data_IF_596343699331
#
_entry.id   IF_596343699331
#
_cell.length_a   1.000
_cell.length_b   1.000
_cell.length_c   1.000
_cell.angle_alpha   90.00
_cell.angle_beta   90.00
_cell.angle_gamma   90.00
#
_symmetry.space_group_name_H-M   'P 1'
#
loop_
_entity.id
_entity.type
_entity.pdbx_description
1 polymer ?
#
# COMPACT_ATOMS: atom_id res chain seq x y z
N UNK A 1 -4.24 -15.58 9.01
CA UNK A 1 -4.63 -15.13 10.49
C UNK A 1 -5.93 -14.94 10.11
N UNK A 2 -7.00 -15.02 11.09
CA UNK A 2 -8.35 -14.87 11.33
C UNK A 2 -8.17 -13.18 11.83
N UNK A 3 -9.19 -12.55 11.10
CA UNK A 3 -9.97 -11.57 11.85
C UNK A 3 -11.25 -11.60 12.63
N UNK A 4 -10.83 -11.03 13.92
CA UNK A 4 -11.76 -11.16 15.46
C UNK A 4 -12.76 -9.86 15.41
N UNK A 5 -12.21 -9.24 14.73
CA UNK A 5 -13.04 -7.56 14.81
C UNK A 5 -12.35 -6.98 16.29
N UNK A 6 -11.34 -6.74 16.50
CA UNK A 6 -10.51 -6.20 17.59
C UNK A 6 -10.24 -5.06 17.24
N UNK A 7 -10.24 -3.99 18.23
CA UNK A 7 -10.00 -2.14 18.17
C UNK A 7 -8.82 -2.25 17.51
N UNK A 8 -7.66 -2.97 16.99
CA UNK A 8 -6.51 -2.72 16.83
C UNK A 8 -6.91 -2.85 14.77
N UNK A 9 -8.02 -4.23 14.80
CA UNK A 9 -8.60 -4.36 13.02
C UNK A 9 -9.11 -3.33 12.93
N UNK A 10 -10.13 -2.70 13.88
CA UNK A 10 -11.10 -1.39 13.29
C UNK A 10 -10.13 -0.11 13.21
N UNK A 11 -8.90 0.02 13.99
CA UNK A 11 -8.21 1.09 13.57
C UNK A 11 -7.26 1.12 12.18
N UNK A 12 -7.09 0.11 12.26
CA UNK A 12 -6.09 -0.35 10.77
C UNK A 12 -6.88 -0.41 9.59
N UNK A 13 -8.62 -1.25 9.32
CA UNK A 13 -9.35 -0.46 8.75
C UNK A 13 -9.71 0.75 8.24
N UNK A 14 -10.10 1.78 9.38
CA UNK A 14 -10.29 3.23 9.04
C UNK A 14 -8.85 3.61 8.39
N UNK A 15 -7.56 3.36 8.66
CA UNK A 15 -6.71 4.04 8.59
C UNK A 15 -6.51 3.65 6.88
N UNK A 16 -6.16 1.81 6.47
CA UNK A 16 -6.43 1.68 5.39
C UNK A 16 -7.68 2.43 4.16
N UNK A 17 -8.96 2.44 4.82
CA UNK A 17 -9.57 2.91 3.74
C UNK A 17 -9.23 4.68 3.86
N UNK A 18 -8.84 5.08 4.58
CA UNK A 18 -8.40 6.72 4.19
C UNK A 18 -7.22 6.80 3.64
N UNK A 19 -6.71 5.78 3.19
CA UNK A 19 -5.56 5.97 2.64
C UNK A 19 -5.31 5.40 1.13
N UNK A 20 -6.53 4.58 1.03
CA UNK A 20 -7.33 4.17 -0.53
C UNK A 20 -7.37 5.76 -1.24
N UNK A 21 -8.50 6.20 0.21
CA UNK A 21 -9.40 7.33 -0.19
C UNK A 21 -8.48 8.68 -0.86
N UNK A 22 -7.36 8.87 0.03
CA UNK A 22 -6.28 9.50 -0.65
C UNK A 22 -5.69 9.12 -1.61
N UNK A 23 -4.82 8.34 -1.81
CA UNK A 23 -4.27 7.36 -3.32
C UNK A 23 -5.02 7.88 -4.26
N UNK A 24 -6.43 7.65 -4.60
CA UNK A 24 -7.12 7.62 -5.67
C UNK A 24 -7.72 9.53 -6.03
N UNK A 25 -7.78 9.88 -4.62
CA UNK A 25 -8.17 11.28 -5.15
C UNK A 25 -7.68 12.56 -4.40
N UNK A 26 -6.34 12.49 -4.12
CA UNK A 26 -5.26 13.65 -3.95
C UNK A 26 -4.49 13.54 -4.88
N UNK A 27 -4.49 15.02 -5.17
CA UNK A 27 -2.95 15.11 -6.26
C UNK A 27 -1.92 15.36 -5.94
N UNK A 28 -1.43 15.09 -4.22
CA UNK A 28 -0.51 15.18 -3.86
C UNK A 28 0.11 13.57 -4.11
N UNK A 29 -0.96 12.22 -4.03
CA UNK A 29 -0.40 11.18 -4.84
C UNK A 29 -0.58 10.40 -6.27
N UNK A 30 -0.72 11.54 -6.86
CA UNK A 30 -1.04 11.57 -8.26
C UNK A 30 0.14 10.72 -8.95
N UNK A 31 1.25 10.85 -8.47
CA UNK A 31 2.54 10.14 -8.94
C UNK A 31 2.52 8.42 -8.39
N UNK A 32 2.51 8.34 -7.42
CA UNK A 32 2.50 7.00 -6.90
C UNK A 32 1.32 6.40 -8.09
N UNK A 33 -0.18 6.82 -7.47
CA UNK A 33 -1.15 6.60 -8.57
C UNK A 33 -0.34 5.92 -9.76
N UNK A 34 0.33 7.03 -10.36
CA UNK A 34 0.41 6.66 -12.18
C UNK A 34 1.53 5.92 -12.12
N UNK A 35 2.55 5.58 -11.32
CA UNK A 35 3.63 4.61 -11.23
C UNK A 35 2.63 3.50 -11.26
N UNK A 36 1.90 2.94 -9.80
CA UNK A 36 1.05 1.69 -9.83
C UNK A 36 0.28 1.66 -10.84
N UNK A 37 -0.52 2.53 -11.76
CA UNK A 37 -0.94 1.97 -13.25
C UNK A 37 -0.10 1.89 -14.22
N UNK A 38 0.68 2.57 -14.78
CA UNK A 38 1.85 2.00 -15.42
C UNK A 38 2.28 0.51 -15.35
N UNK A 39 2.58 0.11 -13.70
CA UNK A 39 3.20 -1.35 -13.60
C UNK A 39 2.10 -2.44 -13.56
N UNK A 40 0.69 -2.19 -13.09
CA UNK A 40 -0.57 -2.60 -13.16
C UNK A 40 -1.90 -2.25 -13.99
N UNK A 41 -1.70 -2.23 -15.67
CA UNK A 41 -3.00 -1.78 -16.31
C UNK A 41 -4.02 -1.72 -15.39
N UNK A 42 -4.29 -3.20 -15.19
CA UNK A 42 -6.19 -3.46 -14.61
C UNK A 42 -6.13 -3.23 -13.02
N UNK A 43 -5.36 -2.39 -12.57
CA UNK A 43 -5.45 -1.69 -10.77
C UNK A 43 -7.14 -1.82 -10.51
N UNK A 44 -8.07 -2.82 -9.60
CA UNK A 44 -8.97 -2.37 -9.28
C UNK A 44 -8.62 -1.07 -7.63
N UNK A 45 -7.56 -2.00 -6.85
CA UNK A 45 -7.79 -1.36 -5.45
C UNK A 45 -6.25 -1.42 -5.50
N UNK A 46 -5.59 -0.25 -3.72
CA UNK A 46 -4.26 -0.37 -3.52
C UNK A 46 -4.65 0.33 -2.38
N UNK A 47 -3.99 -0.15 -1.35
CA UNK A 47 -3.94 -0.12 0.32
C UNK A 47 -2.42 0.41 0.85
N UNK A 48 -2.15 1.17 1.28
CA UNK A 48 -0.95 1.76 2.30
C UNK A 48 -0.47 0.61 3.31
N UNK A 49 0.75 0.45 3.24
CA UNK A 49 0.70 -1.21 3.99
C UNK A 49 1.92 -0.21 4.94
N UNK A 50 2.70 0.54 4.52
CA UNK A 50 4.22 0.70 5.03
C UNK A 50 4.27 2.58 4.55
N UNK A 51 4.80 3.53 5.03
CA UNK A 51 5.04 4.97 4.62
C UNK A 51 6.78 5.38 5.24
N UNK A 52 7.73 5.36 4.80
CA UNK A 52 9.03 5.35 5.59
C UNK A 52 9.30 6.61 5.01
N UNK A 53 9.06 7.99 5.84
CA UNK A 53 9.91 8.88 4.83
C UNK A 53 11.73 9.21 5.20
N UNK A 54 12.36 8.49 4.24
CA UNK A 54 13.89 8.49 4.09
C UNK A 54 14.40 9.82 4.01
N UNK A 55 15.77 10.36 4.03
CA UNK A 55 15.70 11.82 3.99
C UNK A 55 16.01 12.26 2.68
N UNK A 56 15.10 13.35 2.67
CA UNK A 56 14.48 13.99 0.75
C UNK A 56 13.95 12.69 0.12
N UNK A 57 13.53 11.46 0.93
CA UNK A 57 12.87 10.48 -0.09
C UNK A 57 11.68 10.12 0.62
N UNK A 58 10.32 9.60 0.30
CA UNK A 58 9.16 9.03 0.26
C UNK A 58 9.39 7.58 -0.37
N UNK A 59 9.20 7.04 0.43
CA UNK A 59 9.46 5.52 0.16
C UNK A 59 8.37 4.59 0.69
N UNK A 60 7.15 4.42 -0.37
CA UNK A 60 5.95 3.90 0.24
C UNK A 60 5.55 2.58 -0.67
N UNK A 61 4.84 1.73 0.10
CA UNK A 61 4.64 0.08 0.14
C UNK A 61 3.54 0.13 -0.12
N UNK A 62 2.64 -0.42 -0.95
CA UNK A 62 1.17 -0.81 -1.95
C UNK A 62 0.73 -2.12 -1.54
N UNK A 63 -0.02 -2.79 -0.99
CA UNK A 63 -0.71 -4.08 -1.11
C UNK A 63 -1.30 -3.45 -2.94
N UNK A 64 -1.65 -4.20 -3.45
CA UNK A 64 -2.15 -4.04 -5.09
C UNK A 64 -3.17 -5.00 -5.28
N UNK A 65 -3.91 -4.60 -5.58
CA UNK A 65 -5.31 -5.46 -5.69
C UNK A 65 -5.29 -7.03 -4.16
N UNK A 66 -4.67 -7.98 -4.95
CA UNK A 66 -4.56 -9.15 -3.22
C UNK A 66 -3.49 -9.88 -3.09
N UNK A 67 -2.83 -9.75 -4.54
CA UNK A 67 -1.52 -10.60 -4.25
C UNK A 67 -0.10 -9.74 -4.40
N UNK A 68 0.04 -8.71 -4.99
CA UNK A 68 1.34 -8.07 -5.27
C UNK A 68 1.76 -6.78 -4.12
N UNK A 69 3.05 -7.03 -3.97
CA UNK A 69 3.07 -5.53 -3.10
C UNK A 69 4.31 -4.97 -3.90
N UNK A 70 3.83 -3.56 -4.36
CA UNK A 70 4.55 -2.63 -4.56
C UNK A 70 5.19 -1.40 -3.79
N UNK A 71 6.62 -1.65 -3.95
CA UNK A 71 7.44 -0.40 -3.20
C UNK A 71 8.14 0.50 -3.93
N UNK A 72 7.46 1.74 -3.59
CA UNK A 72 7.72 3.34 -5.05
C UNK A 72 8.69 3.98 -3.89
N UNK A 73 9.87 4.23 -4.21
CA UNK A 73 10.50 5.18 -3.79
C UNK A 73 10.63 6.49 -4.65
N UNK A 74 10.51 7.93 -4.53
CA UNK A 74 10.59 8.55 -4.78
C UNK A 74 11.41 10.24 -4.15
N UNK A 75 11.89 10.81 -4.56
CA UNK A 75 12.58 12.26 -4.75
C UNK A 75 11.49 13.09 -4.26
N UNK A 76 11.59 13.72 -3.16
CA UNK A 76 10.79 14.96 -2.52
C UNK A 76 10.72 16.28 -3.43
N UNK A 77 12.00 16.65 -3.69
CA UNK A 77 12.30 17.61 -4.20
C UNK A 77 12.64 17.72 -5.81
N UNK A 78 13.30 16.83 -6.45
CA UNK A 78 13.65 16.56 -7.84
C UNK A 78 12.33 15.74 -8.19
N UNK A 79 11.37 15.92 -9.17
CA UNK A 79 10.60 15.16 -9.56
C UNK A 79 11.53 14.70 -10.82
N UNK A 80 12.56 15.19 -11.54
CA UNK A 80 13.41 14.72 -12.35
C UNK A 80 13.67 13.31 -12.34
N UNK A 81 13.99 12.77 -10.96
CA UNK A 81 14.39 11.80 -10.86
C UNK A 81 14.09 10.55 -11.20
N UNK A 82 14.39 9.40 -11.89
CA UNK A 82 13.26 8.18 -11.85
C UNK A 82 13.33 7.46 -10.77
N UNK A 83 12.13 7.35 -10.63
CA UNK A 83 11.21 6.41 -9.57
C UNK A 83 11.58 5.06 -9.21
N UNK A 84 12.47 4.54 -7.87
CA UNK A 84 12.84 3.26 -7.80
C UNK A 84 11.32 2.29 -7.35
N UNK A 85 11.53 1.66 -8.49
CA UNK A 85 10.22 0.80 -8.51
C UNK A 85 10.46 -0.87 -8.17
N UNK A 86 10.31 -1.57 -7.34
CA UNK A 86 9.94 -3.17 -6.80
C UNK A 86 8.70 -3.50 -6.70
N UNK A 87 8.01 -4.74 -7.18
CA UNK A 87 7.21 -5.37 -7.36
C UNK A 87 7.94 -6.83 -6.79
N UNK A 88 7.07 -7.22 -5.86
CA UNK A 88 6.86 -8.85 -5.41
C UNK A 88 5.65 -9.45 -4.86
N UNK A 89 5.86 -10.62 -4.62
CA UNK A 89 4.27 -11.34 -4.25
C UNK A 89 4.64 -10.76 -3.03
N UNK A 90 3.25 -10.79 -2.13
CA UNK A 90 2.92 -10.61 -0.63
C UNK A 90 3.57 -11.34 0.28
N UNK A 91 3.38 -12.84 -0.24
CA UNK A 91 4.22 -13.78 0.45
C UNK A 91 5.79 -13.77 1.13
N UNK A 92 6.16 -12.81 -0.18
CA UNK A 92 7.68 -12.22 0.18
C UNK A 92 7.79 -11.32 1.24
N UNK A 93 6.73 -10.32 1.99
CA UNK A 93 6.32 -9.71 2.51
C UNK A 93 6.13 -10.12 3.97
N UNK A 94 4.82 -11.18 3.89
CA UNK A 94 4.56 -11.47 5.13
C UNK A 94 5.90 -12.19 5.87
N UNK A 95 6.82 -12.46 5.44
CA UNK A 95 8.00 -13.62 6.21
C UNK A 95 9.39 -12.65 7.24
N UNK A 96 9.05 -12.65 8.56
CA UNK A 96 9.73 -11.93 9.03
C UNK A 96 8.69 -10.80 10.02
N UNK A 97 7.47 -10.47 9.96
CA UNK A 97 6.76 -9.12 10.43
C UNK A 97 6.43 -9.08 12.03
N UNK A 98 6.55 -8.23 12.74
CA UNK A 98 5.66 -8.30 13.25
C UNK A 98 4.15 -8.69 13.39
N UNK A 99 3.82 -9.60 14.77
CA UNK A 99 2.21 -9.75 14.66
C UNK A 99 1.36 -8.75 14.28
N UNK A 100 1.55 -7.45 15.14
CA UNK A 100 1.17 -6.01 14.68
C UNK A 100 0.74 -5.47 13.08
N UNK A 101 2.04 -5.95 12.40
CA UNK A 101 2.02 -5.51 10.91
C UNK A 101 1.31 -6.73 10.20
N UNK A 102 1.52 -8.16 10.29
CA UNK A 102 0.33 -9.17 10.14
C UNK A 102 -0.89 -8.91 10.07
N UNK A 103 -1.47 -8.38 10.94
CA UNK A 103 -2.84 -7.86 11.71
C UNK A 103 -3.42 -6.87 10.11
N UNK A 104 -2.47 -5.56 10.13
CA UNK A 104 -2.35 -4.70 9.15
C UNK A 104 -2.41 -5.40 7.80
N UNK A 105 -1.87 -6.11 7.40
CA UNK A 105 -1.86 -7.11 6.14
C UNK A 105 -3.37 -8.23 5.60
N UNK A 106 -3.36 -8.71 7.07
CA UNK A 106 -5.02 -9.16 6.87
C UNK A 106 -6.08 -8.33 6.42
N UNK A 107 -6.42 -7.44 7.04
CA UNK A 107 -7.31 -6.22 6.87
C UNK A 107 -7.02 -5.34 6.02
N UNK A 108 -5.48 -5.36 5.29
CA UNK A 108 -5.70 -4.95 4.02
C UNK A 108 -6.12 -5.52 2.90
N UNK A 109 -5.75 -6.76 2.98
CA UNK A 109 -6.47 -8.35 1.78
C UNK A 109 -7.84 -8.46 2.60
N UNK A 110 -8.40 -8.14 3.67
CA UNK A 110 -9.90 -8.16 3.65
C UNK A 110 -10.93 -7.03 3.48
N UNK A 111 -10.32 -6.26 3.11
CA UNK A 111 -10.76 -4.74 2.48
C UNK A 111 -10.76 -5.10 0.83
N UNK A 112 -9.04 -4.89 0.03
CA UNK A 112 -9.27 -6.13 -1.23
C UNK A 112 -10.18 -6.71 -1.94
N UNK A 113 -10.24 -7.90 -1.22
CA UNK A 113 -11.34 -8.51 -1.58
C UNK A 113 -12.41 -8.38 -2.05
N UNK A 114 -13.04 -7.46 -0.60
CA UNK A 114 -14.61 -6.95 -0.79
C UNK A 114 -14.55 -6.24 -1.92
N UNK A 115 -13.67 -4.61 -2.43
CA UNK A 115 -13.23 -4.08 -3.44
C UNK A 115 -13.55 -4.61 -4.47
N UNK A 116 -12.99 -6.12 -5.10
CA UNK A 116 -12.83 -6.33 -6.03
C UNK A 116 -14.03 -7.74 -6.29
N UNK A 117 -15.12 -7.99 -5.39
CA UNK A 117 -16.57 -8.38 -5.76
C UNK A 117 -17.43 -7.65 -6.19
#
# INVERSE_FOLDING_TARGET
MKLKGTMTEQSYREELIASKSHLFNEISMCRFLNIIRETFPAVKTAYVLSWTPEQGEDIISFLVDTHSVIKIELDRYDKTLVPIVDVYPIENWMKGLSKTFQIKIAVAFDLAMNDLI
#
